data_IF_181539668604
#
_entry.id   IF_181539668604
#
_cell.length_a   1.000
_cell.length_b   1.000
_cell.length_c   1.000
_cell.angle_alpha   90.00
_cell.angle_beta   90.00
_cell.angle_gamma   90.00
#
_symmetry.space_group_name_H-M   'P 1'
#
loop_
_entity.id
_entity.type
_entity.pdbx_description
1 polymer ?
#
# COMPACT_ATOMS: atom_id res chain seq x y z
N UNK A 1 37.85 -3.35 12.20
CA UNK A 1 36.76 -3.54 12.13
C UNK A 1 35.94 -4.24 11.07
N UNK A 2 35.21 -5.22 11.03
CA UNK A 2 35.09 -5.74 9.76
C UNK A 2 33.37 -5.82 10.24
N UNK A 3 33.23 -4.62 8.75
CA UNK A 3 31.68 -4.68 8.41
C UNK A 3 30.97 -5.63 7.59
N UNK A 4 30.50 -6.61 8.90
CA UNK A 4 29.78 -7.54 9.05
C UNK A 4 28.60 -7.82 7.91
N UNK A 5 28.39 -7.31 6.33
CA UNK A 5 27.17 -7.37 5.76
C UNK A 5 25.78 -8.35 6.35
N UNK A 6 24.78 -7.53 6.91
CA UNK A 6 24.00 -8.01 6.57
C UNK A 6 23.22 -8.99 5.57
N UNK A 7 23.48 -10.51 5.72
CA UNK A 7 23.46 -11.52 4.74
C UNK A 7 22.34 -12.55 5.71
N UNK A 8 21.54 -12.11 6.62
CA UNK A 8 21.05 -12.73 7.56
C UNK A 8 19.47 -12.87 6.81
N UNK A 9 19.22 -13.55 5.92
CA UNK A 9 18.02 -13.99 5.83
C UNK A 9 17.23 -14.13 7.16
N UNK A 10 16.11 -13.35 7.41
CA UNK A 10 15.50 -13.63 8.68
C UNK A 10 14.13 -14.05 7.94
N UNK A 11 13.45 -14.67 8.04
CA UNK A 11 11.82 -15.61 8.24
C UNK A 11 11.02 -14.46 8.95
N UNK A 12 11.53 -14.13 10.31
CA UNK A 12 11.06 -13.30 11.15
C UNK A 12 10.41 -11.81 10.65
N UNK A 13 11.60 -11.31 10.18
CA UNK A 13 11.89 -9.86 9.49
C UNK A 13 10.75 -9.92 8.41
N UNK A 14 10.63 -10.97 7.86
CA UNK A 14 9.55 -10.84 6.41
C UNK A 14 7.79 -11.11 7.29
N UNK A 15 8.25 -11.77 8.27
CA UNK A 15 6.46 -12.36 8.76
C UNK A 15 6.28 -10.88 9.62
N UNK A 16 7.13 -10.03 10.29
CA UNK A 16 6.82 -8.60 10.80
C UNK A 16 6.47 -7.86 9.91
N UNK A 17 6.66 -8.06 9.06
CA UNK A 17 6.22 -6.90 7.66
C UNK A 17 4.88 -7.54 7.62
N UNK A 18 4.62 -8.61 6.95
CA UNK A 18 3.39 -9.32 6.60
C UNK A 18 2.32 -9.34 7.80
N UNK A 19 2.67 -9.21 8.60
CA UNK A 19 1.88 -9.13 10.26
C UNK A 19 1.24 -7.72 10.11
N UNK A 20 2.34 -6.86 10.13
CA UNK A 20 2.20 -5.33 10.12
C UNK A 20 0.42 -5.34 8.94
N UNK A 21 1.03 -5.83 7.74
CA UNK A 21 -0.12 -5.37 6.84
C UNK A 21 -1.16 -6.48 6.77
N UNK A 22 -1.26 -7.37 7.52
CA UNK A 22 -2.33 -8.51 7.81
C UNK A 22 -3.11 -6.92 9.08
N UNK A 23 -2.75 -6.72 9.89
CA UNK A 23 -3.38 -5.87 11.09
C UNK A 23 -3.94 -5.13 10.64
N UNK A 24 -3.21 -4.17 9.68
CA UNK A 24 -3.77 -3.11 9.56
C UNK A 24 -4.89 -3.02 8.20
N UNK A 25 -5.03 -4.04 7.14
CA UNK A 25 -5.65 -4.27 6.44
C UNK A 25 -7.22 -4.17 7.29
N UNK A 26 -7.47 -4.48 8.17
CA UNK A 26 -8.69 -4.17 8.82
C UNK A 26 -9.77 -4.92 8.32
N UNK A 27 -10.16 -6.54 8.60
CA UNK A 27 -10.72 -7.33 8.14
C UNK A 27 -12.05 -6.89 8.43
N UNK A 28 -12.83 -5.92 9.02
CA UNK A 28 -13.93 -5.62 9.50
C UNK A 28 -14.86 -5.22 8.59
N UNK A 29 -14.37 -4.16 7.22
CA UNK A 29 -15.06 -3.37 6.15
C UNK A 29 -15.94 -4.32 5.74
N UNK A 30 -16.45 -5.35 5.23
CA UNK A 30 -17.49 -5.73 4.26
C UNK A 30 -17.08 -6.33 3.29
N UNK A 31 -16.13 -7.48 3.39
CA UNK A 31 -16.13 -8.49 2.26
C UNK A 31 -17.20 -9.20 1.96
N UNK A 32 -18.42 -8.76 2.10
CA UNK A 32 -19.41 -9.47 0.99
C UNK A 32 -19.69 -10.14 -0.21
N UNK A 33 -18.34 -9.91 -0.91
CA UNK A 33 -17.76 -10.78 -2.21
C UNK A 33 -16.55 -11.72 -1.76
N UNK A 34 -17.01 -12.88 -2.05
CA UNK A 34 -15.91 -13.64 -2.06
C UNK A 34 -14.79 -13.58 -3.16
N UNK A 35 -13.98 -13.28 -2.38
CA UNK A 35 -12.86 -12.65 -3.23
C UNK A 35 -12.30 -13.93 -4.12
N UNK A 36 -11.69 -13.88 -4.83
CA UNK A 36 -11.47 -15.03 -6.21
C UNK A 36 -10.68 -15.94 -5.24
N UNK A 37 -10.84 -16.57 -5.20
CA UNK A 37 -10.13 -18.36 -4.22
C UNK A 37 -9.39 -17.66 -2.97
N UNK A 38 -9.73 -17.82 -1.82
CA UNK A 38 -8.85 -17.89 -0.88
C UNK A 38 -7.34 -16.86 -0.78
N UNK A 39 -7.51 -15.65 -1.31
CA UNK A 39 -6.79 -14.74 -1.06
C UNK A 39 -7.26 -13.24 -0.38
N UNK A 40 -6.75 -12.27 0.05
CA UNK A 40 -6.43 -11.61 1.34
C UNK A 40 -6.20 -10.34 0.77
N UNK A 41 -6.73 -9.13 1.16
CA UNK A 41 -6.47 -7.63 0.76
C UNK A 41 -5.99 -7.13 1.46
N UNK A 42 -4.97 -6.49 1.33
CA UNK A 42 -4.36 -6.03 0.48
C UNK A 42 -3.16 -6.91 -0.14
N UNK A 43 -3.21 -7.04 -1.54
CA UNK A 43 -2.17 -8.46 -2.06
C UNK A 43 -0.60 -8.18 -1.94
N UNK A 44 0.19 -9.17 -1.46
CA UNK A 44 1.66 -8.63 -1.23
C UNK A 44 2.31 -8.84 -2.27
N UNK A 45 3.57 -8.20 -2.47
CA UNK A 45 4.58 -8.91 -3.93
C UNK A 45 5.51 -8.82 -2.81
N UNK A 46 6.55 -10.19 -2.74
CA UNK A 46 7.68 -10.21 -2.07
C UNK A 46 8.88 -9.81 -3.20
N UNK A 47 9.24 -9.23 -2.78
CA UNK A 47 10.83 -8.39 -3.73
C UNK A 47 11.83 -8.89 -3.30
N UNK A 48 12.89 -9.44 -3.48
CA UNK A 48 14.15 -9.90 -2.80
C UNK A 48 15.20 -9.46 -3.91
N UNK A 49 15.90 -7.97 -3.38
CA UNK A 49 16.46 -7.66 -3.95
C UNK A 49 18.24 -7.99 -4.24
N UNK A 50 19.38 -7.43 -5.34
CA UNK A 50 20.82 -7.88 -4.56
C UNK A 50 20.98 -9.16 -5.24
N UNK A 51 20.28 -9.76 -6.41
CA UNK A 51 20.50 -10.92 -7.14
C UNK A 51 22.18 -11.11 -7.77
N UNK A 52 23.01 -9.74 -7.85
CA UNK A 52 23.82 -9.50 -8.30
C UNK A 52 24.89 -10.23 -7.53
N UNK A 53 24.46 -9.69 -6.27
CA UNK A 53 25.18 -10.20 -4.92
C UNK A 53 26.00 -11.75 -4.96
N UNK A 54 24.83 -12.87 -5.36
CA UNK A 54 25.00 -13.68 -5.49
C UNK A 54 25.25 -14.60 -6.31
N UNK A 55 26.37 -15.77 -6.29
CA UNK A 55 26.99 -16.30 -7.38
C UNK A 55 25.97 -17.21 -8.32
N UNK A 56 26.23 -17.11 -9.49
CA UNK A 56 25.37 -17.44 -10.22
C UNK A 56 24.69 -19.15 -10.60
N UNK A 57 25.57 -19.92 -10.16
CA UNK A 57 25.76 -20.83 -10.21
C UNK A 57 24.44 -21.60 -8.91
N UNK A 58 24.39 -20.29 -7.71
CA UNK A 58 23.55 -20.72 -6.84
C UNK A 58 22.45 -19.91 -6.42
N UNK A 59 22.25 -18.86 -7.28
CA UNK A 59 20.79 -18.12 -7.81
C UNK A 59 19.74 -19.17 -7.77
N UNK A 60 19.45 -19.97 -8.40
CA UNK A 60 17.91 -20.37 -8.91
C UNK A 60 17.65 -21.48 -7.17
N UNK A 61 19.36 -21.86 -6.81
CA UNK A 61 18.82 -23.23 -5.64
C UNK A 61 18.27 -21.91 -4.10
N UNK A 62 19.15 -20.26 -4.10
CA UNK A 62 18.60 -19.37 -3.29
C UNK A 62 17.43 -18.91 -3.51
N UNK A 63 16.93 -18.55 -4.56
CA UNK A 63 15.47 -18.28 -4.75
C UNK A 63 14.26 -19.54 -4.29
N UNK A 64 15.16 -21.07 -4.49
CA UNK A 64 14.25 -21.64 -4.00
C UNK A 64 13.87 -21.91 -3.03
N UNK A 65 15.03 -22.12 -1.99
CA UNK A 65 15.11 -22.14 -0.79
C UNK A 65 14.78 -20.80 -0.03
N UNK A 66 15.01 -19.66 -0.25
CA UNK A 66 13.98 -18.66 -0.06
C UNK A 66 12.37 -18.72 -0.28
N UNK A 67 11.88 -19.19 -1.17
CA UNK A 67 10.61 -19.26 -1.02
C UNK A 67 9.51 -20.37 -0.28
N UNK A 68 10.93 -21.25 -0.54
CA UNK A 68 10.27 -22.59 0.61
C UNK A 68 10.05 -22.23 2.02
N UNK A 69 11.18 -21.52 2.33
CA UNK A 69 11.58 -21.31 3.79
C UNK A 69 10.35 -19.86 4.38
N UNK A 70 9.84 -19.27 3.61
CA UNK A 70 8.45 -18.15 3.75
C UNK A 70 7.57 -19.07 3.43
N UNK A 71 7.42 -19.61 2.80
CA UNK A 71 5.85 -20.61 2.67
C UNK A 71 5.85 -21.17 3.61
N UNK A 72 6.99 -22.21 4.39
CA UNK A 72 7.16 -23.10 5.25
C UNK A 72 6.47 -22.61 6.51
N UNK A 73 7.45 -21.10 7.22
CA UNK A 73 6.81 -20.14 8.07
C UNK A 73 5.45 -19.92 8.21
N UNK A 74 5.00 -19.51 7.35
CA UNK A 74 3.38 -19.17 6.91
C UNK A 74 2.93 -20.31 6.77
N UNK A 75 2.71 -20.98 6.95
CA UNK A 75 2.15 -22.41 6.14
C UNK A 75 0.81 -22.89 6.59
N UNK A 76 0.87 -21.90 8.33
CA UNK A 76 -0.55 -22.45 9.12
C UNK A 76 -1.83 -21.24 9.06
N UNK A 77 -0.87 -19.87 8.96
CA UNK A 77 -0.68 -18.52 8.95
C UNK A 77 -1.84 -17.82 7.75
N UNK A 78 -3.19 -17.62 8.45
CA UNK A 78 -3.86 -17.11 7.26
C UNK A 78 -3.43 -15.93 6.71
N UNK A 79 -2.76 -14.90 6.86
CA UNK A 79 -1.72 -13.62 6.74
C UNK A 79 -1.06 -14.34 5.63
N UNK A 80 -0.51 -15.45 5.23
CA UNK A 80 0.34 -15.89 4.00
C UNK A 80 -1.09 -15.61 2.92
N UNK A 81 -2.29 -15.84 2.56
CA UNK A 81 -3.18 -15.35 1.87
C UNK A 81 -2.76 -14.23 1.31
N UNK A 82 -2.16 -12.98 1.88
CA UNK A 82 -1.78 -11.60 1.11
C UNK A 82 -0.61 -11.87 -0.09
N UNK A 83 -0.52 -12.68 0.08
CA UNK A 83 0.86 -13.13 -0.85
C UNK A 83 0.73 -13.79 -2.11
N UNK A 84 1.04 -12.93 -3.67
CA UNK A 84 0.40 -13.16 -4.75
C UNK A 84 1.63 -13.39 -5.43
N UNK A 85 2.63 -13.18 -5.33
CA UNK A 85 3.77 -13.83 -6.02
C UNK A 85 5.06 -13.40 -5.27
N UNK A 86 6.19 -13.60 -6.12
CA UNK A 86 7.50 -13.50 -5.64
C UNK A 86 8.64 -13.41 -7.08
N UNK A 87 9.31 -11.84 -6.61
CA UNK A 87 10.25 -11.37 -7.64
C UNK A 87 11.50 -11.46 -7.27
N UNK A 88 12.46 -11.42 -8.26
CA UNK A 88 13.86 -11.57 -7.66
C UNK A 88 14.83 -10.47 -8.61
N UNK A 89 15.19 -9.53 -8.40
CA UNK A 89 15.83 -8.72 -8.85
C UNK A 89 17.45 -8.04 -8.41
N UNK A 90 18.28 -8.13 -9.85
CA UNK A 90 19.61 -7.77 -9.70
C UNK A 90 19.49 -6.00 -9.21
N UNK A 91 20.23 -5.79 -8.30
CA UNK A 91 20.55 -3.97 -8.57
C UNK A 91 21.64 -3.35 -9.40
N UNK A 92 22.83 -4.30 -10.07
CA UNK A 92 23.02 -3.98 -11.65
C UNK A 92 22.27 -4.09 -12.65
N UNK A 93 21.68 -4.98 -12.94
CA UNK A 93 21.35 -5.80 -13.95
C UNK A 93 20.14 -6.43 -13.79
N UNK A 94 18.83 -5.79 -13.59
CA UNK A 94 17.42 -6.20 -13.70
C UNK A 94 17.21 -5.99 -15.44
N UNK A 95 16.62 -7.21 -15.63
CA UNK A 95 16.27 -7.59 -16.98
C UNK A 95 14.66 -6.54 -17.28
N UNK A 96 14.51 -6.06 -18.20
CA UNK A 96 13.80 -5.30 -18.39
C UNK A 96 12.69 -6.08 -18.47
N UNK A 97 12.56 -7.24 -18.91
CA UNK A 97 11.38 -8.68 -18.73
C UNK A 97 10.89 -8.74 -16.97
N UNK A 98 11.65 -8.93 -16.33
CA UNK A 98 11.31 -9.08 -15.01
C UNK A 98 10.35 -7.85 -14.45
N UNK A 99 11.08 -6.82 -14.49
CA UNK A 99 10.94 -5.43 -14.14
C UNK A 99 9.15 -5.41 -14.94
N UNK A 100 9.17 -5.87 -15.89
CA UNK A 100 7.71 -5.56 -17.31
C UNK A 100 6.74 -6.41 -16.16
N UNK A 101 7.54 -7.67 -15.89
CA UNK A 101 6.38 -8.93 -15.76
C UNK A 101 6.28 -8.57 -13.83
N UNK A 102 7.13 -7.93 -13.12
CA UNK A 102 6.34 -7.59 -12.35
C UNK A 102 5.64 -5.75 -12.30
N UNK A 103 5.70 -5.13 -13.31
CA UNK A 103 4.84 -3.87 -13.50
C UNK A 103 3.53 -4.61 -14.00
N UNK A 104 3.34 -5.67 -15.01
CA UNK A 104 2.21 -5.92 -15.58
C UNK A 104 1.15 -6.72 -13.41
N UNK A 105 1.95 -7.63 -12.90
CA UNK A 105 1.53 -8.23 -11.93
C UNK A 105 0.99 -6.98 -10.95
N UNK A 106 1.74 -6.02 -10.60
CA UNK A 106 0.84 -5.15 -9.95
C UNK A 106 -0.34 -4.33 -10.42
N UNK A 107 -0.04 -3.99 -11.80
CA UNK A 107 -1.84 -3.75 -12.21
C UNK A 107 -2.59 -5.10 -12.13
N UNK A 108 -2.74 -6.10 -12.48
CA UNK A 108 -3.64 -7.36 -12.24
C UNK A 108 -3.62 -7.71 -10.77
N UNK A 109 -2.60 -7.45 -9.40
CA UNK A 109 -2.91 -7.37 -8.04
C UNK A 109 -4.26 -6.06 -7.53
N UNK A 110 -3.56 -4.95 -8.41
CA UNK A 110 -4.67 -3.58 -8.56
C UNK A 110 -5.76 -4.20 -8.55
N UNK A 111 -6.13 -4.63 -9.86
CA UNK A 111 -7.98 -4.95 -10.23
C UNK A 111 -8.47 -5.79 -9.91
N UNK A 112 -8.08 -6.69 -8.85
CA UNK A 112 -8.85 -7.55 -7.94
C UNK A 112 -8.87 -7.04 -6.78
N UNK A 113 -8.42 -5.70 -5.83
CA UNK A 113 -8.74 -5.08 -4.59
C UNK A 113 -10.16 -4.45 -4.69
N UNK A 114 -10.72 -4.73 -4.00
CA UNK A 114 -12.51 -4.26 -3.75
C UNK A 114 -12.42 -2.53 -3.72
N UNK A 115 -11.48 -1.91 -3.85
CA UNK A 115 -11.44 -0.86 -3.99
C UNK A 115 -11.51 -0.18 -5.76
N UNK A 116 -10.70 -1.02 -6.26
CA UNK A 116 -10.51 -0.74 -7.68
C UNK A 116 -11.74 -0.47 -8.13
N UNK A 117 -11.68 0.61 -9.41
CA UNK A 117 -13.57 0.74 -10.15
C UNK A 117 -14.43 1.34 -9.42
N UNK A 118 -14.12 1.58 -7.85
CA UNK A 118 -15.37 2.19 -7.49
C UNK A 118 -15.66 3.54 -7.95
N UNK A 119 -16.78 3.94 -7.98
CA UNK A 119 -17.22 5.39 -8.58
C UNK A 119 -17.15 5.85 -7.13
N UNK A 120 -16.77 7.38 -7.29
CA UNK A 120 -16.79 8.12 -6.45
C UNK A 120 -17.59 9.52 -6.63
N UNK A 121 -18.38 10.33 -6.23
CA UNK A 121 -19.33 11.38 -6.26
C UNK A 121 -18.55 12.37 -7.20
N UNK A 122 -18.81 12.91 -7.82
CA UNK A 122 -18.14 13.79 -8.86
C UNK A 122 -17.77 15.09 -8.58
N UNK A 123 -18.48 15.21 -7.43
CA UNK A 123 -18.71 16.80 -6.71
C UNK A 123 -17.22 16.58 -5.49
N UNK A 124 -16.83 15.52 -5.27
CA UNK A 124 -15.44 15.02 -4.74
C UNK A 124 -14.38 16.02 -5.52
N UNK A 125 -14.55 15.91 -7.15
CA UNK A 125 -13.10 16.30 -7.69
C UNK A 125 -13.32 17.78 -7.72
N UNK A 126 -14.33 18.64 -7.31
CA UNK A 126 -14.14 19.75 -6.89
C UNK A 126 -13.14 20.61 -6.14
N UNK A 127 -13.71 19.88 -5.13
CA UNK A 127 -12.87 20.32 -3.62
C UNK A 127 -11.71 19.59 -3.64
N UNK A 128 -11.67 18.33 -4.60
CA UNK A 128 -10.32 18.29 -4.75
C UNK A 128 -9.41 19.13 -5.16
N UNK A 129 -9.73 19.73 -6.35
CA UNK A 129 -8.88 20.56 -6.93
C UNK A 129 -8.74 21.68 -6.26
N UNK A 130 -9.62 22.53 -4.93
CA UNK A 130 -9.61 23.34 -4.71
C UNK A 130 -8.28 22.61 -3.55
N UNK A 131 -8.50 21.99 -2.94
CA UNK A 131 -7.09 21.51 -1.86
C UNK A 131 -5.71 21.44 -3.07
N UNK A 132 -5.95 20.91 -3.84
CA UNK A 132 -4.82 20.76 -4.45
C UNK A 132 -4.23 22.54 -5.04
N UNK A 133 -4.81 23.32 -5.16
CA UNK A 133 -4.86 24.79 -4.99
C UNK A 133 -3.57 25.15 -3.91
N UNK A 134 -4.81 24.82 -2.55
CA UNK A 134 -3.85 25.32 -1.86
C UNK A 134 -2.79 24.93 -0.80
N UNK A 135 -2.60 23.25 -1.38
CA UNK A 135 -1.37 22.67 -1.61
C UNK A 135 0.06 24.00 -1.75
N UNK A 136 -0.04 24.27 -2.91
CA UNK A 136 1.10 25.35 -3.37
C UNK A 136 1.39 25.84 -2.26
N UNK A 137 0.56 26.52 -0.98
CA UNK A 137 0.80 27.24 -0.29
C UNK A 137 0.51 27.28 1.63
N UNK A 138 -0.23 26.42 1.30
CA UNK A 138 -0.62 25.51 2.91
C UNK A 138 -0.12 24.03 3.26
N UNK A 139 0.36 23.51 4.42
CA UNK A 139 0.39 22.20 4.58
C UNK A 139 -1.01 22.03 5.60
N UNK A 140 -1.59 22.35 6.06
CA UNK A 140 -2.32 22.34 6.98
C UNK A 140 -3.29 22.86 6.80
N UNK A 141 -5.21 22.51 7.14
CA UNK A 141 -6.20 23.18 7.27
C UNK A 141 -6.62 22.87 8.23
N UNK A 142 -7.43 23.70 8.67
CA UNK A 142 -8.48 23.52 9.88
C UNK A 142 -9.76 22.62 9.54
N UNK A 143 -10.63 22.20 10.24
CA UNK A 143 -11.67 21.63 9.66
C UNK A 143 -13.19 22.04 9.06
N UNK A 144 -13.29 23.26 9.97
CA UNK A 144 -13.91 24.22 9.50
C UNK A 144 -14.03 24.95 8.49
N UNK A 145 -12.72 25.23 8.13
CA UNK A 145 -12.21 25.93 6.37
C UNK A 145 -12.23 24.68 5.45
N UNK A 146 -12.11 23.52 5.46
CA UNK A 146 -12.50 21.81 4.84
C UNK A 146 -13.95 22.19 4.64
N UNK A 147 -14.77 22.47 5.32
CA UNK A 147 -16.42 22.75 5.33
C UNK A 147 -17.26 23.68 4.98
N UNK A 148 -16.30 24.57 5.05
CA UNK A 148 -16.90 26.19 3.86
C UNK A 148 -16.16 26.13 2.64
N UNK A 149 -15.26 25.50 2.57
CA UNK A 149 -14.72 25.24 0.69
C UNK A 149 -15.77 24.34 0.72
N UNK A 150 -15.63 22.90 0.95
CA UNK A 150 -17.14 21.80 0.60
C UNK A 150 -18.15 22.27 0.48
N UNK A 151 -18.81 22.98 0.82
CA UNK A 151 -20.10 23.77 0.95
C UNK A 151 -20.27 24.59 -0.39
N UNK A 152 -18.76 25.38 -0.66
CA UNK A 152 -18.83 26.07 -2.34
C UNK A 152 -18.61 25.21 -2.89
N UNK A 153 -18.28 23.85 -3.02
CA UNK A 153 -18.32 22.88 -4.21
C UNK A 153 -19.95 22.22 -4.16
N UNK A 154 -20.51 22.64 -3.15
CA UNK A 154 -21.74 21.59 -3.15
C UNK A 154 -21.95 20.64 -1.81
N UNK A 155 -21.48 20.06 -1.38
CA UNK A 155 -21.05 19.65 0.09
C UNK A 155 -21.37 19.87 0.85
N UNK A 156 -22.62 19.44 1.26
CA UNK A 156 -23.59 20.58 2.65
C UNK A 156 -23.59 20.06 3.87
N UNK A 157 -23.18 18.47 3.71
CA UNK A 157 -23.51 17.86 4.69
C UNK A 157 -22.57 17.45 5.39
N UNK A 158 -21.89 17.94 6.57
CA UNK A 158 -20.44 17.23 7.24
C UNK A 158 -20.39 15.86 7.12
N UNK A 159 -21.41 14.92 7.09
CA UNK A 159 -20.75 13.61 6.91
C UNK A 159 -20.30 13.38 5.55
N UNK A 160 -20.82 14.32 4.70
CA UNK A 160 -20.27 13.60 3.40
C UNK A 160 -18.90 14.44 3.37
N UNK A 161 -18.23 15.11 3.69
CA UNK A 161 -17.39 15.77 3.80
C UNK A 161 -16.42 14.80 4.79
N UNK A 162 -16.76 14.45 5.98
CA UNK A 162 -15.80 13.43 6.65
C UNK A 162 -15.62 12.14 5.65
N UNK A 163 -16.93 11.96 5.10
CA UNK A 163 -16.40 10.34 3.75
C UNK A 163 -15.59 10.75 3.09
N UNK A 164 -15.52 12.24 2.11
CA UNK A 164 -14.46 12.75 1.49
C UNK A 164 -13.29 12.61 1.95
N UNK A 165 -12.95 13.41 3.32
CA UNK A 165 -11.40 13.01 4.35
C UNK A 165 -11.13 11.90 4.31
N UNK A 166 -11.72 10.81 4.59
CA UNK A 166 -11.64 9.50 5.54
C UNK A 166 -11.11 9.01 3.95
N UNK A 167 -11.84 8.63 2.58
CA UNK A 167 -11.72 8.61 1.18
C UNK A 167 -10.25 9.28 1.15
N UNK A 168 -9.78 10.09 0.64
CA UNK A 168 -8.62 10.66 0.50
C UNK A 168 -7.20 10.47 1.33
N UNK A 169 -7.46 10.21 2.80
CA UNK A 169 -6.43 9.04 3.85
C UNK A 169 -6.28 7.82 3.17
N UNK A 170 -7.65 7.19 2.77
CA UNK A 170 -6.89 5.55 2.73
C UNK A 170 -6.20 6.16 1.35
N UNK A 171 -5.95 7.08 0.60
CA UNK A 171 -5.40 7.30 -1.12
C UNK A 171 -3.97 7.66 -0.47
N UNK A 172 -4.06 7.82 0.74
CA UNK A 172 -2.22 8.50 1.36
C UNK A 172 -2.60 10.16 0.42
N UNK A 173 -3.49 10.32 -0.05
CA UNK A 173 -3.40 12.01 -0.38
C UNK A 173 -3.44 13.34 1.10
N UNK A 174 -4.05 13.07 1.93
CA UNK A 174 -3.93 13.91 3.20
C UNK A 174 -3.69 13.06 4.48
N UNK A 175 -3.49 13.64 5.06
CA UNK A 175 -3.80 12.72 6.94
C UNK A 175 -5.27 13.48 7.63
N UNK A 176 -6.32 12.58 7.74
CA UNK A 176 -7.21 13.28 8.60
C UNK A 176 -7.51 12.02 10.02
N UNK A 177 -7.67 12.34 10.98
CA UNK A 177 -7.84 11.35 12.30
C UNK A 177 -9.42 12.12 12.65
N UNK A 178 -10.34 11.33 12.78
CA UNK A 178 -11.42 11.57 13.31
C UNK A 178 -11.69 11.98 14.59
N UNK A 179 -10.42 11.54 15.20
CA UNK A 179 -10.61 11.49 16.64
C UNK A 179 -9.92 12.91 17.44
N UNK A 180 -9.16 13.39 16.05
CA UNK A 180 -8.56 14.86 16.46
C UNK A 180 -9.00 15.83 15.14
N UNK A 181 -10.47 15.75 15.29
CA UNK A 181 -10.67 16.09 13.76
C UNK A 181 -9.97 17.93 13.38
N UNK A 182 -9.46 18.36 15.16
CA UNK A 182 -9.09 20.25 14.46
C UNK A 182 -8.24 20.26 12.84
N UNK A 183 -7.38 19.44 12.72
CA UNK A 183 -6.38 19.59 11.58
C UNK A 183 -6.45 18.74 10.78
N UNK A 184 -6.19 19.23 9.25
CA UNK A 184 -5.90 18.18 8.42
C UNK A 184 -4.78 18.58 7.46
N UNK A 185 -3.89 17.43 7.29
CA UNK A 185 -2.49 17.53 6.92
C UNK A 185 -2.26 17.30 5.28
N UNK A 186 -2.79 18.33 4.63
CA UNK A 186 -2.79 18.23 3.10
C UNK A 186 -1.63 18.01 2.31
N UNK A 187 -0.87 18.34 3.04
CA UNK A 187 0.67 18.35 2.19
C UNK A 187 1.72 16.83 3.22
N UNK A 188 1.22 15.56 2.99
CA UNK A 188 2.19 14.57 3.56
C UNK A 188 3.67 14.75 3.17
N UNK A 189 4.47 15.53 3.65
CA UNK A 189 5.73 15.15 3.38
C UNK A 189 6.22 13.93 3.84
N UNK A 190 6.37 12.88 2.21
CA UNK A 190 7.69 12.17 2.85
C UNK A 190 8.82 12.44 3.01
N UNK A 191 9.33 11.67 4.61
CA UNK A 191 10.46 11.64 4.72
C UNK A 191 11.65 11.16 3.71
N UNK A 192 12.18 12.31 3.18
CA UNK A 192 13.34 11.59 1.94
C UNK A 192 14.66 11.64 2.12
#
# INVERSE_FOLDING_TARGET
MQFQLCYVFNAEYIDFWINNVHCLANPTVGSSKKSIKDKLEPPIIIVGTGTDKIKPELLEEKKMQFKEKIKDHLRNQEKRKHITAFYFLSNLNSSDDIVDELRKKIFRDAKIVSTWEKAIPLVWTFLENEIEHLRQHKSILDFEYINDLASMCSINETENVVSFLKYQHKLGRLIFFETISDFIIIQPKMAG
#
